data_IF_136277963299
#
_entry.id   IF_136277963299
#
_cell.length_a   1.000
_cell.length_b   1.000
_cell.length_c   1.000
_cell.angle_alpha   90.00
_cell.angle_beta   90.00
_cell.angle_gamma   90.00
#
_symmetry.space_group_name_H-M   'P 1'
#
loop_
_entity.id
_entity.type
_entity.pdbx_description
1 polymer ?
#
# COMPACT_ATOMS: atom_id res chain seq x y z
N UNK A 1 -7.67 -10.98 27.30
CA UNK A 1 -7.95 -9.52 26.70
C UNK A 1 -9.33 -9.27 26.53
N UNK A 2 -9.70 -8.35 27.40
CA UNK A 2 -11.26 -7.98 27.26
C UNK A 2 -11.16 -7.25 25.71
N UNK A 3 -12.87 -6.71 25.30
CA UNK A 3 -12.67 -6.04 24.24
C UNK A 3 -12.58 -4.39 24.90
N UNK A 4 -13.00 -4.31 25.87
CA UNK A 4 -12.61 -2.78 26.19
C UNK A 4 -11.29 -2.16 26.76
N UNK A 5 -10.63 -3.68 26.96
CA UNK A 5 -8.42 -3.42 26.97
C UNK A 5 -8.46 -3.36 25.89
N UNK A 6 -9.20 -4.08 24.53
CA UNK A 6 -8.27 -4.15 23.49
C UNK A 6 -8.60 -2.66 22.80
N UNK A 7 -9.58 -2.08 23.03
CA UNK A 7 -10.39 -0.91 22.41
C UNK A 7 -9.32 0.31 23.11
N UNK A 8 -9.07 0.44 24.45
CA UNK A 8 -8.65 1.66 24.90
C UNK A 8 -7.12 1.28 24.45
N UNK A 9 -6.32 0.36 24.36
CA UNK A 9 -4.86 -0.19 24.28
C UNK A 9 -4.71 0.45 22.56
N UNK A 10 -5.70 -0.41 21.37
CA UNK A 10 -5.43 0.28 20.69
C UNK A 10 -5.93 1.75 20.19
N UNK A 11 -6.39 2.51 20.95
CA UNK A 11 -6.34 3.73 20.93
C UNK A 11 -5.01 4.64 20.95
N UNK A 12 -4.41 3.98 22.60
CA UNK A 12 -3.59 4.60 23.33
C UNK A 12 -2.26 4.31 22.33
N UNK A 13 -2.02 3.28 22.42
CA UNK A 13 -0.61 2.75 21.66
C UNK A 13 -0.21 2.29 20.33
N UNK A 14 -1.61 2.45 19.46
CA UNK A 14 -1.77 2.67 17.90
C UNK A 14 -1.99 3.91 17.36
N UNK A 15 -3.56 4.03 17.73
CA UNK A 15 -4.31 5.71 16.76
C UNK A 15 -3.05 6.95 17.39
N UNK A 16 -3.25 6.75 18.49
CA UNK A 16 -2.65 8.00 19.18
C UNK A 16 -1.08 8.18 18.40
N UNK A 17 -0.46 6.90 18.49
CA UNK A 17 1.06 7.26 18.46
C UNK A 17 1.19 6.86 16.68
N UNK A 18 0.60 6.85 15.48
CA UNK A 18 0.52 6.53 14.34
C UNK A 18 -0.27 8.03 13.59
N UNK A 19 -1.57 8.39 14.12
CA UNK A 19 -1.93 9.60 13.45
C UNK A 19 -1.66 10.45 14.03
N UNK A 20 -1.11 11.65 13.46
CA UNK A 20 -1.14 13.20 14.04
C UNK A 20 -2.28 13.62 14.55
N UNK A 21 -2.09 14.23 15.87
CA UNK A 21 -3.12 14.56 16.53
C UNK A 21 -4.29 15.76 15.71
N UNK A 22 -3.69 16.63 14.42
CA UNK A 22 -4.70 17.45 14.18
C UNK A 22 -5.19 17.12 13.32
N UNK A 23 -5.00 15.78 13.21
CA UNK A 23 -6.35 14.70 11.90
C UNK A 23 -6.94 14.41 13.03
N UNK A 24 -7.16 14.31 13.96
CA UNK A 24 -8.11 13.61 14.82
C UNK A 24 -8.87 14.41 15.79
N UNK A 25 -10.83 14.28 15.84
CA UNK A 25 -11.33 15.20 16.61
C UNK A 25 -12.48 14.30 16.87
N UNK A 26 -13.47 15.35 18.05
CA UNK A 26 -14.36 14.19 18.70
C UNK A 26 -15.33 13.32 17.60
N UNK A 27 -16.07 13.90 16.13
CA UNK A 27 -16.48 13.40 14.91
C UNK A 27 -15.64 12.41 14.46
N UNK A 28 -14.76 11.97 15.01
CA UNK A 28 -13.62 10.68 14.27
C UNK A 28 -14.28 9.66 14.96
N UNK A 29 -15.02 9.01 13.77
CA UNK A 29 -15.85 7.54 14.13
C UNK A 29 -14.42 6.44 14.40
N UNK A 30 -14.51 5.69 14.90
CA UNK A 30 -13.41 4.27 15.18
C UNK A 30 -14.45 3.20 14.94
N UNK A 31 -13.63 2.47 14.77
CA UNK A 31 -14.45 0.86 14.70
C UNK A 31 -13.26 0.43 14.75
N UNK A 32 -13.11 -0.34 16.31
CA UNK A 32 -12.40 -1.04 16.54
C UNK A 32 -13.03 -2.28 17.23
N UNK A 33 -12.25 -3.28 16.33
CA UNK A 33 -12.84 -5.21 16.60
C UNK A 33 -14.47 -5.29 15.97
N UNK A 34 -14.81 -4.49 15.39
CA UNK A 34 -16.09 -4.38 15.09
C UNK A 34 -16.94 -5.80 14.73
N UNK A 35 -16.09 -7.03 14.69
CA UNK A 35 -16.55 -8.35 14.47
C UNK A 35 -16.26 -9.20 15.68
N UNK A 36 -16.13 -8.01 17.01
CA UNK A 36 -16.11 -8.70 18.57
C UNK A 36 -15.02 -9.45 18.68
N UNK A 37 -15.00 -10.63 19.11
CA UNK A 37 -13.38 -11.64 19.67
C UNK A 37 -13.50 -12.46 17.76
N UNK A 38 -12.22 -11.76 17.44
CA UNK A 38 -10.74 -12.61 16.56
C UNK A 38 -9.65 -13.40 17.08
N UNK A 39 -9.87 -14.70 17.55
CA UNK A 39 -8.85 -15.19 18.06
C UNK A 39 -8.38 -16.33 17.24
N UNK A 40 -9.38 -16.92 16.22
CA UNK A 40 -9.05 -17.69 15.11
C UNK A 40 -8.18 -16.54 13.88
N UNK A 41 -6.93 -16.20 13.21
CA UNK A 41 -6.40 -15.77 12.21
C UNK A 41 -5.49 -16.95 11.67
N UNK A 42 -4.90 -15.92 10.70
CA UNK A 42 -3.93 -16.57 9.90
C UNK A 42 -4.51 -17.73 8.59
N UNK A 43 -3.80 -18.23 8.36
CA UNK A 43 -3.99 -19.50 7.34
C UNK A 43 -5.29 -20.04 7.71
N UNK A 44 -5.59 -20.41 9.08
CA UNK A 44 -6.64 -21.10 9.53
C UNK A 44 -8.13 -20.72 9.45
N UNK A 45 -7.85 -19.34 9.34
CA UNK A 45 -8.91 -18.34 9.02
C UNK A 45 -9.41 -17.84 7.58
N UNK A 46 -8.40 -18.27 6.78
CA UNK A 46 -8.41 -17.62 5.36
C UNK A 46 -7.53 -18.16 4.38
N UNK A 47 -7.55 -18.28 3.59
CA UNK A 47 -6.44 -19.24 2.05
C UNK A 47 -5.68 -17.96 1.45
N UNK A 48 -4.94 -17.74 2.26
CA UNK A 48 -3.78 -16.86 1.13
C UNK A 48 -2.83 -16.99 -0.18
N UNK A 49 -3.03 -16.06 -0.92
CA UNK A 49 -2.24 -16.27 -1.94
C UNK A 49 -1.07 -15.29 -2.39
N UNK A 50 0.08 -15.35 -3.18
CA UNK A 50 1.06 -14.31 -3.56
C UNK A 50 0.25 -13.61 -4.45
N UNK A 51 0.66 -12.16 -4.61
CA UNK A 51 0.23 -11.23 -4.75
C UNK A 51 -1.47 -10.88 -5.36
N UNK A 52 -2.01 -11.28 -3.95
CA UNK A 52 -3.28 -10.54 -3.77
C UNK A 52 -3.55 -9.75 -3.14
N UNK A 53 -2.39 -8.48 -2.86
CA UNK A 53 -2.58 -7.41 -2.14
C UNK A 53 -1.87 -6.03 -2.46
N UNK A 54 -1.94 -6.47 -4.33
CA UNK A 54 -1.14 -5.27 -5.37
C UNK A 54 -1.50 -3.86 -4.86
N UNK A 55 -2.63 -3.53 -4.38
CA UNK A 55 -3.25 -2.07 -4.41
C UNK A 55 -2.72 -1.59 -2.77
N UNK A 56 -2.30 -2.30 -1.90
CA UNK A 56 -1.72 -2.33 -0.67
C UNK A 56 -0.26 -2.26 -0.50
N UNK A 57 0.25 -3.03 -1.56
CA UNK A 57 1.85 -2.91 -1.61
C UNK A 57 2.43 -1.80 -2.46
N UNK A 58 1.19 -0.75 -2.97
CA UNK A 58 1.03 0.42 -3.76
C UNK A 58 0.67 1.62 -3.04
N UNK A 59 -0.33 1.90 -3.50
CA UNK A 59 -0.55 3.35 -3.76
C UNK A 59 -2.05 3.58 -2.56
N UNK A 60 -2.45 2.20 -2.15
CA UNK A 60 -4.13 2.58 -1.37
C UNK A 60 -5.12 2.90 -2.30
N UNK A 61 -5.22 2.93 -3.55
CA UNK A 61 -6.17 3.42 -4.22
C UNK A 61 -6.43 5.07 -5.15
N UNK A 62 -4.76 5.24 -4.82
CA UNK A 62 -4.35 6.83 -5.12
C UNK A 62 -3.31 6.15 -6.52
N UNK A 63 -3.57 6.77 -7.41
CA UNK A 63 -2.92 6.85 -8.99
C UNK A 63 -3.48 5.95 -9.78
N UNK A 64 -2.41 4.67 -9.82
CA UNK A 64 -3.22 3.83 -10.98
C UNK A 64 -1.96 2.05 -10.99
N UNK A 65 -2.20 1.44 -10.91
CA UNK A 65 -1.56 0.11 -10.67
C UNK A 65 -1.74 -0.97 -12.68
N UNK A 66 -0.70 -1.45 -12.37
CA UNK A 66 -0.41 -2.12 -14.14
C UNK A 66 -1.15 -3.54 -14.27
N UNK A 67 -0.95 -4.17 -12.86
CA UNK A 67 -1.77 -5.27 -12.34
C UNK A 67 -0.28 -6.41 -12.06
N UNK A 68 0.49 -6.30 -12.74
CA UNK A 68 1.20 -7.31 -11.88
C UNK A 68 1.88 -7.03 -10.28
N UNK A 69 1.91 -8.20 -10.17
CA UNK A 69 2.08 -8.12 -8.60
C UNK A 69 3.97 -8.49 -8.09
N UNK A 70 4.35 -8.01 -6.93
CA UNK A 70 5.66 -7.99 -6.91
C UNK A 70 6.31 -9.31 -6.23
N UNK A 71 6.33 -9.76 -5.50
CA UNK A 71 6.20 -11.45 -4.53
C UNK A 71 6.76 -12.06 -5.23
N UNK A 72 7.51 -12.63 -5.34
CA UNK A 72 7.98 -14.19 -5.50
C UNK A 72 8.91 -13.96 -6.87
N UNK A 73 9.17 -12.77 -7.71
CA UNK A 73 9.59 -11.84 -8.90
C UNK A 73 11.43 -12.14 -8.78
N UNK A 74 12.21 -12.37 -9.24
CA UNK A 74 13.35 -11.89 -9.49
C UNK A 74 13.32 -10.31 -9.99
N UNK A 75 14.71 -9.60 -9.86
CA UNK A 75 14.00 -8.17 -9.91
C UNK A 75 14.44 -7.99 -11.62
N UNK A 76 14.70 -9.37 -12.27
CA UNK A 76 14.60 -9.40 -14.25
C UNK A 76 12.84 -8.92 -14.77
N UNK A 77 12.48 -9.41 -13.35
CA UNK A 77 10.60 -8.77 -13.99
C UNK A 77 10.49 -7.60 -13.89
N UNK A 78 9.92 -6.94 -14.83
CA UNK A 78 9.08 -5.52 -15.19
C UNK A 78 8.28 -5.19 -14.44
N UNK A 79 7.42 -6.14 -14.20
CA UNK A 79 6.44 -5.77 -13.43
C UNK A 79 6.77 -5.05 -11.56
N UNK A 80 7.94 -5.65 -11.06
CA UNK A 80 8.74 -5.16 -9.81
C UNK A 80 9.84 -4.42 -10.22
N UNK A 81 10.31 -4.38 -11.67
CA UNK A 81 11.50 -3.47 -11.44
C UNK A 81 11.18 -2.35 -11.98
N UNK A 82 10.59 -2.12 -13.52
CA UNK A 82 9.58 -0.86 -13.99
C UNK A 82 9.10 -0.22 -12.29
N UNK A 83 7.73 -0.95 -12.44
CA UNK A 83 7.08 -0.17 -10.90
C UNK A 83 7.95 0.31 -9.88
N UNK A 84 8.96 0.16 -10.03
CA UNK A 84 10.45 0.47 -8.45
C UNK A 84 11.03 1.59 -9.46
N UNK A 85 11.53 1.83 -10.53
CA UNK A 85 11.91 2.97 -11.07
C UNK A 85 10.32 3.83 -11.55
N UNK A 86 9.79 3.85 -11.69
CA UNK A 86 8.42 4.55 -12.16
C UNK A 86 8.15 5.11 -10.54
N UNK A 87 8.43 4.46 -9.82
CA UNK A 87 8.28 5.24 -8.24
C UNK A 87 9.56 6.22 -8.13
N UNK A 88 10.83 6.05 -8.01
CA UNK A 88 11.69 6.58 -8.14
C UNK A 88 11.30 8.06 -8.58
N UNK A 89 11.34 7.74 -9.88
CA UNK A 89 11.06 8.88 -11.12
C UNK A 89 10.17 9.92 -10.73
N UNK A 90 8.63 9.60 -10.33
CA UNK A 90 7.69 10.34 -9.42
C UNK A 90 8.14 10.84 -8.06
N UNK A 91 8.74 10.35 -7.66
CA UNK A 91 9.34 10.85 -6.09
C UNK A 91 10.47 12.12 -6.12
N UNK A 92 10.84 11.88 -7.32
CA UNK A 92 12.12 12.72 -8.05
C UNK A 92 10.74 13.86 -8.69
N UNK A 93 10.47 13.79 -9.34
CA UNK A 93 9.66 15.32 -9.97
C UNK A 93 9.01 16.05 -8.56
N UNK A 94 8.67 15.48 -7.40
CA UNK A 94 7.92 15.61 -6.87
C UNK A 94 8.80 16.47 -5.63
N UNK A 95 9.70 15.71 -5.48
CA UNK A 95 10.84 16.29 -4.26
C UNK A 95 12.03 17.57 -4.47
N UNK A 96 11.79 17.64 -6.08
CA UNK A 96 12.19 18.67 -7.14
C UNK A 96 11.71 19.95 -7.26
N UNK A 97 10.36 20.02 -6.92
CA UNK A 97 9.48 21.03 -6.70
C UNK A 97 8.96 20.90 -8.12
N UNK A 98 9.06 19.91 -9.04
CA UNK A 98 8.65 20.18 -10.46
C UNK A 98 7.40 20.13 -10.40
N UNK A 99 6.49 19.14 -9.63
CA UNK A 99 5.40 19.31 -9.51
C UNK A 99 4.53 18.82 -7.65
N UNK A 100 3.44 19.17 -7.42
CA UNK A 100 2.89 18.92 -6.47
C UNK A 100 2.37 17.24 -6.16
N UNK A 101 2.11 16.72 -7.01
CA UNK A 101 1.88 15.45 -7.34
C UNK A 101 2.39 14.56 -8.57
N UNK A 102 2.52 13.48 -8.78
CA UNK A 102 3.09 13.26 -10.37
C UNK A 102 3.04 11.47 -10.04
N UNK A 103 2.18 11.03 -11.54
CA UNK A 103 1.85 9.88 -11.98
C UNK A 103 3.03 9.09 -12.84
N UNK A 104 3.50 8.32 -13.30
CA UNK A 104 4.36 7.92 -14.14
C UNK A 104 4.25 6.74 -14.85
N UNK A 105 3.90 6.04 -16.14
CA UNK A 105 3.43 4.83 -16.45
C UNK A 105 4.64 4.46 -17.45
N UNK A 106 5.25 3.19 -17.30
CA UNK A 106 6.38 2.70 -18.94
C UNK A 106 5.32 1.07 -18.75
N UNK A 107 5.86 1.26 -19.87
CA UNK A 107 5.67 -0.53 -20.48
C UNK A 107 6.38 -0.89 -21.05
N UNK A 108 6.41 -2.20 -21.27
CA UNK A 108 7.57 -3.02 -22.71
C UNK A 108 6.70 -4.15 -22.76
N UNK A 109 7.43 -4.39 -24.12
CA UNK A 109 7.71 -5.88 -24.87
C UNK A 109 8.43 -6.73 -24.59
N UNK A 110 8.15 -7.84 -24.51
CA UNK A 110 9.23 -9.21 -23.65
C UNK A 110 10.36 -9.29 -24.42
N UNK A 111 11.38 -9.37 -24.77
CA UNK A 111 12.93 -9.34 -25.06
C UNK A 111 12.89 -7.94 -25.61
N UNK A 112 12.10 -6.41 -25.54
CA UNK A 112 12.22 -5.51 -25.91
C UNK A 112 13.17 -4.93 -24.77
N UNK A 113 14.71 -3.74 -25.02
CA UNK A 113 15.41 -3.54 -23.94
C UNK A 113 14.87 -2.21 -23.34
N UNK A 114 13.84 -1.50 -24.45
CA UNK A 114 13.78 -0.39 -24.55
C UNK A 114 12.03 -0.04 -24.16
N UNK A 115 11.87 0.96 -23.24
CA UNK A 115 10.51 0.70 -23.19
C UNK A 115 9.62 1.04 -24.02
N UNK A 116 8.43 0.77 -24.10
CA UNK A 116 7.67 0.73 -25.73
C UNK A 116 6.69 2.39 -25.34
N UNK A 117 6.50 2.96 -23.99
CA UNK A 117 5.78 3.94 -23.89
C UNK A 117 6.51 4.43 -22.17
N UNK A 118 6.35 5.78 -22.48
CA UNK A 118 6.25 6.44 -21.05
C UNK A 118 5.68 7.63 -20.88
N UNK A 119 4.86 7.58 -19.76
CA UNK A 119 4.33 9.14 -19.59
C UNK A 119 3.94 9.41 -18.27
#
# INVERSE_FOLDING_TARGET
VTNDEIAADLKEHVIKAVIPEKYLDEKTIFHLNPSGRFVIGGPHGDAGLTGRKIIIDTYGGWGAHGGGAFSGKDPTKVDRSGAYIARQAAKSIVANGLARRCIVQISYAIGVPEPLSVF
#
